data_IF_288853854746
#
_entry.id   IF_288853854746
#
_cell.length_a   1.000
_cell.length_b   1.000
_cell.length_c   1.000
_cell.angle_alpha   90.00
_cell.angle_beta   90.00
_cell.angle_gamma   90.00
#
_symmetry.space_group_name_H-M   'P 1'
#
loop_
_entity.id
_entity.type
_entity.pdbx_description
1 polymer ?
#
# COMPACT_ATOMS: atom_id res chain seq x y z
N UNK A 1 -3.84 28.71 -47.27
CA UNK A 1 -4.68 28.18 -46.00
C UNK A 1 -4.00 27.45 -45.07
N UNK A 2 -3.15 26.67 -45.49
CA UNK A 2 -2.03 25.74 -44.75
C UNK A 2 -0.64 26.41 -43.86
N UNK A 3 -0.79 28.13 -44.82
CA UNK A 3 0.59 28.57 -43.53
C UNK A 3 0.13 29.57 -42.26
N UNK A 4 -1.36 29.95 -42.32
CA UNK A 4 -2.05 30.47 -41.17
C UNK A 4 -2.06 29.48 -40.51
N UNK A 5 -2.30 28.12 -40.65
CA UNK A 5 -2.24 26.82 -38.97
C UNK A 5 -1.61 26.84 -38.93
N UNK A 6 -0.32 26.85 -39.48
CA UNK A 6 1.53 26.77 -38.84
C UNK A 6 1.53 27.47 -38.35
N UNK A 7 1.34 28.83 -38.31
CA UNK A 7 2.17 29.69 -37.53
C UNK A 7 1.33 29.96 -36.78
N UNK A 8 -0.12 29.42 -36.49
CA UNK A 8 -0.60 29.46 -35.18
C UNK A 8 -0.56 28.54 -34.48
N UNK A 9 0.06 27.32 -34.63
CA UNK A 9 0.45 25.86 -33.59
C UNK A 9 2.10 26.18 -33.20
N UNK A 10 2.58 27.21 -34.09
CA UNK A 10 4.04 27.85 -33.56
C UNK A 10 4.15 28.47 -32.43
N UNK A 11 2.92 29.56 -32.72
CA UNK A 11 2.86 30.30 -31.45
C UNK A 11 1.97 29.73 -29.88
N UNK A 12 0.67 29.01 -30.43
CA UNK A 12 0.23 27.88 -29.44
C UNK A 12 1.47 26.99 -29.01
N UNK A 13 2.58 26.75 -29.29
CA UNK A 13 3.98 25.91 -28.67
C UNK A 13 4.64 26.74 -28.07
N UNK A 14 4.94 27.76 -28.05
CA UNK A 14 5.76 29.12 -27.64
C UNK A 14 5.13 29.59 -26.83
N UNK A 15 4.04 29.80 -26.66
CA UNK A 15 3.39 29.87 -25.44
C UNK A 15 2.46 28.60 -24.43
N UNK A 16 2.97 27.60 -24.79
CA UNK A 16 2.61 26.60 -24.03
C UNK A 16 4.25 25.97 -23.49
N UNK A 17 4.94 25.78 -23.87
CA UNK A 17 6.45 25.94 -23.59
C UNK A 17 6.97 27.22 -22.67
N UNK A 18 6.68 28.10 -22.59
CA UNK A 18 6.93 29.33 -21.60
C UNK A 18 6.33 29.15 -20.46
N UNK A 19 5.31 28.77 -20.73
CA UNK A 19 4.32 28.47 -19.73
C UNK A 19 4.46 27.00 -18.63
N UNK A 20 4.65 26.30 -19.44
CA UNK A 20 5.11 24.66 -19.05
C UNK A 20 6.20 24.77 -17.70
N UNK A 21 7.47 25.69 -18.45
CA UNK A 21 8.54 26.08 -18.12
C UNK A 21 8.25 26.72 -16.60
N UNK A 22 7.43 27.79 -16.50
CA UNK A 22 7.19 28.27 -15.43
C UNK A 22 6.34 27.89 -14.69
N UNK A 23 5.90 26.50 -14.76
CA UNK A 23 4.95 25.68 -13.96
C UNK A 23 5.34 24.83 -12.60
N UNK A 24 5.04 25.39 -11.38
CA UNK A 24 5.69 24.06 -10.53
C UNK A 24 5.58 22.94 -10.59
N UNK A 25 6.29 21.83 -9.95
CA UNK A 25 7.11 20.36 -10.68
C UNK A 25 5.76 19.76 -10.30
N UNK A 26 5.21 20.20 -9.20
CA UNK A 26 3.90 19.27 -8.88
C UNK A 26 2.85 19.70 -9.53
N UNK A 27 2.23 20.62 -10.92
CA UNK A 27 1.57 20.88 -11.17
C UNK A 27 2.28 20.09 -12.50
N UNK A 28 3.21 19.72 -13.25
CA UNK A 28 3.50 19.02 -14.28
C UNK A 28 3.90 17.97 -13.92
N UNK A 29 3.89 17.29 -13.01
CA UNK A 29 3.17 15.65 -12.29
C UNK A 29 2.31 15.45 -12.49
N UNK A 30 0.73 16.19 -12.20
CA UNK A 30 -0.26 16.27 -12.10
C UNK A 30 -0.60 15.98 -13.94
N UNK A 31 -0.22 17.09 -14.37
CA UNK A 31 -0.71 17.45 -15.95
C UNK A 31 0.13 15.83 -16.81
N UNK A 32 0.87 15.63 -16.60
CA UNK A 32 1.64 14.64 -17.62
C UNK A 32 0.53 13.06 -16.95
N UNK A 33 0.29 13.12 -15.54
CA UNK A 33 -0.30 11.78 -15.12
C UNK A 33 -1.36 11.85 -16.17
N UNK A 34 -2.47 13.15 -15.99
CA UNK A 34 -3.78 13.03 -16.59
C UNK A 34 -3.97 12.63 -17.75
N UNK A 35 -2.80 13.00 -19.12
CA UNK A 35 -2.47 13.09 -20.22
C UNK A 35 -1.98 11.80 -20.62
N UNK A 36 -1.61 10.21 -19.58
CA UNK A 36 -1.61 9.53 -19.83
C UNK A 36 -2.80 8.47 -19.46
N UNK A 37 -3.14 9.52 -18.47
CA UNK A 37 -4.54 9.08 -18.49
C UNK A 37 -5.69 8.45 -19.54
N UNK A 38 -5.68 10.04 -19.88
CA UNK A 38 -6.30 9.88 -21.12
C UNK A 38 -5.99 8.87 -22.50
N UNK A 39 -4.83 9.10 -22.58
CA UNK A 39 -4.44 8.39 -23.51
C UNK A 39 -4.52 6.59 -22.96
N UNK A 40 -4.67 6.51 -21.71
CA UNK A 40 -5.32 4.94 -21.25
C UNK A 40 -6.49 4.45 -21.51
N UNK A 41 -7.89 5.63 -21.40
CA UNK A 41 -8.95 5.48 -21.63
C UNK A 41 -9.04 5.24 -23.10
N UNK A 42 -8.26 6.80 -24.24
CA UNK A 42 -8.50 6.51 -25.32
C UNK A 42 -8.35 5.10 -25.63
N UNK A 43 -6.44 4.36 -25.43
CA UNK A 43 -6.55 3.36 -25.68
C UNK A 43 -7.19 2.09 -25.28
N UNK A 44 -8.14 2.44 -24.13
CA UNK A 44 -8.82 1.31 -23.63
C UNK A 44 -10.36 1.19 -24.84
N UNK A 45 -10.90 2.03 -25.08
CA UNK A 45 -12.00 2.11 -26.57
C UNK A 45 -11.09 1.09 -27.78
N UNK A 46 -9.88 1.18 -28.02
CA UNK A 46 -9.49 0.15 -28.99
C UNK A 46 -9.45 -1.03 -28.18
N UNK A 47 -8.29 -1.08 -27.54
CA UNK A 47 -7.94 -2.45 -27.17
C UNK A 47 -8.00 -2.50 -25.62
N UNK A 48 -9.55 -3.17 -25.06
CA UNK A 48 -9.42 -3.07 -23.69
C UNK A 48 -8.55 -4.35 -22.95
N UNK A 49 -7.89 -5.40 -23.40
CA UNK A 49 -6.51 -5.82 -23.03
C UNK A 49 -5.39 -5.89 -23.44
N UNK A 50 -5.20 -4.41 -24.05
CA UNK A 50 -3.67 -4.01 -24.82
C UNK A 50 -2.69 -4.16 -23.54
N UNK A 51 -1.60 -4.44 -24.14
CA UNK A 51 -0.37 -4.74 -22.61
C UNK A 51 -0.08 -3.00 -22.41
N UNK A 52 -0.30 -2.21 -23.66
CA UNK A 52 0.20 -0.98 -23.28
C UNK A 52 -1.13 -0.01 -22.42
N UNK A 53 -2.18 -0.51 -22.64
CA UNK A 53 -3.41 0.44 -22.05
C UNK A 53 -3.08 0.02 -20.68
N UNK A 54 -2.84 -1.44 -19.90
CA UNK A 54 -2.32 -1.88 -18.68
C UNK A 54 -1.22 -0.76 -18.20
N UNK A 55 -0.31 -0.51 -19.16
CA UNK A 55 1.34 0.22 -18.82
C UNK A 55 0.83 1.67 -18.74
N UNK A 56 -0.38 1.86 -19.68
CA UNK A 56 -0.35 3.62 -19.49
C UNK A 56 -1.14 3.66 -18.57
N UNK A 57 -2.15 3.17 -17.84
CA UNK A 57 -3.42 2.88 -16.67
C UNK A 57 -2.29 3.06 -15.30
N UNK A 58 -1.16 2.16 -15.06
CA UNK A 58 -0.09 1.60 -13.92
C UNK A 58 0.92 3.27 -14.23
N UNK A 59 1.40 3.55 -15.44
CA UNK A 59 2.34 4.72 -15.39
C UNK A 59 1.40 6.28 -15.19
N UNK A 60 -0.05 6.29 -15.46
CA UNK A 60 -0.10 7.56 -14.87
C UNK A 60 -0.59 7.62 -13.73
N UNK A 61 -1.25 6.64 -13.20
CA UNK A 61 -1.45 6.53 -11.62
C UNK A 61 -0.27 6.72 -10.07
N UNK A 62 0.65 5.98 -11.04
CA UNK A 62 2.28 5.93 -10.46
C UNK A 62 2.63 7.73 -10.26
N UNK A 63 2.14 8.47 -11.49
CA UNK A 63 2.88 9.66 -11.45
C UNK A 63 1.62 10.53 -10.52
N UNK A 64 0.18 9.96 -10.80
CA UNK A 64 -0.56 10.85 -9.85
C UNK A 64 -0.40 10.95 -8.69
N UNK A 65 -0.43 9.59 -8.15
CA UNK A 65 0.10 9.07 -6.96
C UNK A 65 1.24 9.75 -6.25
N UNK A 66 2.77 9.84 -7.19
CA UNK A 66 3.62 10.64 -6.63
C UNK A 66 3.46 12.33 -6.41
N UNK A 67 2.86 12.58 -7.66
CA UNK A 67 2.44 13.61 -7.15
C UNK A 67 1.68 14.30 -5.93
N UNK A 68 0.83 13.71 -5.52
CA UNK A 68 -0.56 14.06 -4.16
C UNK A 68 0.43 13.31 -2.89
N UNK A 69 1.36 12.48 -3.61
CA UNK A 69 2.15 12.21 -2.15
C UNK A 69 2.96 13.55 -2.17
N UNK A 70 3.92 13.77 -3.00
CA UNK A 70 4.62 15.02 -3.04
C UNK A 70 3.97 15.92 -2.05
N UNK A 71 3.03 16.82 -2.79
CA UNK A 71 1.89 17.74 -2.48
C UNK A 71 1.64 17.25 -1.20
N UNK A 72 1.48 16.39 -0.35
CA UNK A 72 1.06 16.22 0.79
C UNK A 72 2.20 16.06 1.85
N UNK A 73 3.46 15.66 1.36
CA UNK A 73 4.44 15.53 1.73
C UNK A 73 5.19 17.15 2.41
N UNK A 74 5.20 18.35 1.07
CA UNK A 74 5.31 19.26 1.24
C UNK A 74 4.32 19.94 1.99
N UNK A 75 2.73 19.97 2.19
CA UNK A 75 2.55 20.63 3.07
C UNK A 75 2.54 19.86 5.12
N UNK A 76 2.79 18.55 4.94
CA UNK A 76 2.76 17.83 6.32
C UNK A 76 4.15 18.33 7.15
N UNK A 77 5.26 18.27 6.20
CA UNK A 77 6.59 18.53 6.74
C UNK A 77 6.87 20.28 7.38
N UNK A 78 6.49 21.24 7.03
CA UNK A 78 6.35 22.32 8.08
C UNK A 78 5.15 22.03 9.34
N UNK A 79 4.40 21.79 9.14
CA UNK A 79 3.24 21.31 10.59
C UNK A 79 3.94 20.48 11.17
N UNK A 80 4.82 19.17 11.23
CA UNK A 80 5.36 18.36 11.84
C UNK A 80 6.07 19.68 12.92
N UNK A 81 6.20 20.73 12.76
CA UNK A 81 6.67 21.39 14.17
C UNK A 81 6.11 21.83 15.04
N UNK A 82 4.76 21.54 14.90
CA UNK A 82 3.42 22.04 15.83
C UNK A 82 3.57 20.72 16.95
N UNK A 83 4.11 20.96 18.21
CA UNK A 83 3.52 19.75 18.89
C UNK A 83 2.36 18.76 19.13
N UNK A 84 1.92 19.53 18.68
CA UNK A 84 0.26 18.61 18.89
C UNK A 84 0.30 17.55 17.42
N UNK A 85 0.81 18.10 15.97
CA UNK A 85 0.84 17.45 14.98
C UNK A 85 2.19 16.59 15.26
N UNK A 86 2.76 16.69 16.06
CA UNK A 86 4.20 15.38 16.18
C UNK A 86 3.56 13.99 17.39
N UNK A 87 2.48 14.31 18.28
CA UNK A 87 1.89 13.84 19.43
C UNK A 87 0.82 12.93 18.44
N UNK A 88 -0.29 13.72 17.39
CA UNK A 88 -0.61 12.83 16.70
C UNK A 88 0.01 12.09 15.72
N UNK A 89 0.89 12.02 14.93
CA UNK A 89 1.92 11.68 14.11
C UNK A 89 2.41 10.24 15.20
N UNK A 90 2.77 10.82 16.12
CA UNK A 90 3.51 9.60 17.01
C UNK A 90 2.34 8.62 17.48
N UNK A 91 1.19 9.11 18.00
CA UNK A 91 0.05 8.31 18.50
C UNK A 91 -0.63 7.23 17.47
N UNK A 92 -0.42 7.76 16.18
CA UNK A 92 -1.17 7.32 15.06
C UNK A 92 -0.39 5.69 14.26
N UNK A 93 1.30 6.22 14.44
CA UNK A 93 2.15 5.19 14.03
C UNK A 93 2.27 4.17 15.55
N UNK A 94 2.16 4.27 16.59
CA UNK A 94 1.83 3.48 17.72
C UNK A 94 0.72 2.51 17.41
N UNK A 95 -0.24 3.43 17.02
CA UNK A 95 -1.45 2.42 16.79
C UNK A 95 -0.98 1.40 15.09
N UNK A 96 -0.63 2.15 14.40
CA UNK A 96 -0.02 1.56 13.04
C UNK A 96 0.67 0.20 13.25
N UNK A 97 1.73 0.57 14.44
CA UNK A 97 2.81 -0.90 14.77
C UNK A 97 1.75 -1.45 15.45
N UNK A 98 0.94 -1.57 16.79
CA UNK A 98 -0.18 -2.33 17.06
C UNK A 98 -0.94 -3.21 16.21
N UNK A 99 -1.44 -2.75 15.14
CA UNK A 99 -1.84 -3.41 13.74
C UNK A 99 -1.29 -3.95 13.26
N UNK A 100 -0.16 -3.87 13.30
CA UNK A 100 1.14 -4.31 12.81
C UNK A 100 1.33 -5.85 13.47
N UNK A 101 1.68 -5.36 14.22
CA UNK A 101 1.58 -6.74 15.47
C UNK A 101 0.42 -7.85 15.17
N UNK A 102 -0.43 -7.25 15.58
CA UNK A 102 -1.71 -8.37 15.34
C UNK A 102 -1.91 -8.80 14.40
N UNK A 103 -2.05 -7.89 12.69
CA UNK A 103 -1.93 -8.78 11.52
C UNK A 103 -0.98 -10.11 11.73
N UNK A 104 0.77 -9.45 12.15
CA UNK A 104 1.51 -10.73 12.04
C UNK A 104 1.23 -11.82 13.31
N UNK A 105 0.86 -11.10 14.10
CA UNK A 105 0.45 -12.52 15.29
C UNK A 105 -0.74 -13.48 14.18
N UNK A 106 -1.79 -12.84 13.70
CA UNK A 106 -2.83 -13.63 12.90
C UNK A 106 -2.44 -14.52 11.77
N UNK A 107 -1.56 -14.43 11.27
CA UNK A 107 -0.62 -14.51 10.25
C UNK A 107 0.32 -15.76 10.66
N UNK A 108 0.73 -15.66 11.68
CA UNK A 108 1.40 -17.27 12.49
C UNK A 108 0.35 -17.76 12.87
N UNK A 109 -0.75 -17.20 13.30
CA UNK A 109 -1.55 -18.97 13.91
C UNK A 109 -2.62 -19.41 12.98
N UNK A 110 -2.94 -18.51 11.91
CA UNK A 110 -3.46 -18.83 10.23
C UNK A 110 -2.35 -20.03 9.59
N UNK A 111 -0.96 -19.46 9.96
CA UNK A 111 -0.17 -20.65 9.54
C UNK A 111 -0.30 -21.98 9.66
N UNK A 112 0.43 -21.47 11.25
CA UNK A 112 0.80 -22.98 12.22
C UNK A 112 -0.53 -23.56 12.85
N UNK A 113 -1.52 -22.70 13.05
CA UNK A 113 -2.72 -23.51 13.85
C UNK A 113 -2.05 -23.45 15.43
N UNK A 114 -0.86 -23.08 15.64
CA UNK A 114 -0.57 -22.62 17.09
C UNK A 114 -0.86 -21.32 17.92
N UNK A 115 -0.47 -21.41 19.28
CA UNK A 115 -0.35 -19.91 19.61
C UNK A 115 0.96 -18.90 19.26
N UNK A 116 0.29 -17.64 19.10
CA UNK A 116 2.12 -16.68 18.19
C UNK A 116 2.86 -16.72 18.86
N UNK A 117 2.44 -16.97 20.89
CA UNK A 117 3.48 -16.28 22.03
C UNK A 117 4.68 -17.30 21.75
N UNK A 118 4.41 -18.58 20.99
CA UNK A 118 5.98 -19.61 20.87
C UNK A 118 6.50 -19.25 19.67
N UNK A 119 5.95 -17.65 19.01
CA UNK A 119 6.95 -17.79 17.36
C UNK A 119 7.28 -16.35 17.52
N UNK A 120 8.22 -15.75 18.82
CA UNK A 120 8.55 -14.40 18.68
C UNK A 120 9.26 -14.07 17.70
N UNK A 121 10.32 -14.95 16.66
CA UNK A 121 11.04 -13.86 16.03
C UNK A 121 10.76 -13.89 14.51
N UNK A 122 9.63 -15.21 14.11
CA UNK A 122 8.74 -15.33 13.21
C UNK A 122 7.63 -14.21 13.14
N UNK A 123 7.16 -13.71 14.64
CA UNK A 123 6.41 -12.00 14.25
C UNK A 123 7.53 -10.57 14.09
N UNK A 124 8.24 -11.06 14.95
CA UNK A 124 9.13 -9.68 14.74
C UNK A 124 9.93 -9.91 12.91
N UNK A 125 9.61 -10.82 12.19
CA UNK A 125 10.13 -10.71 10.72
C UNK A 125 9.15 -10.23 10.30
N UNK A 126 8.02 -10.87 10.40
CA UNK A 126 6.48 -10.32 9.56
C UNK A 126 6.17 -8.95 9.78
N UNK A 127 6.44 -8.48 11.19
CA UNK A 127 6.45 -6.92 11.61
C UNK A 127 6.65 -5.65 10.16
N UNK A 128 7.63 -5.85 10.10
CA UNK A 128 7.83 -4.29 8.93
C UNK A 128 7.05 -4.74 7.73
N UNK A 129 6.97 -5.94 7.17
CA UNK A 129 6.26 -6.60 6.04
C UNK A 129 4.24 -6.25 6.37
N UNK A 130 4.47 -6.91 6.93
CA UNK A 130 2.52 -6.18 8.06
C UNK A 130 2.49 -4.74 7.97
N UNK A 131 3.09 -3.77 8.24
CA UNK A 131 2.92 -2.47 7.98
C UNK A 131 2.72 -1.69 6.55
N UNK A 132 2.92 -2.55 5.71
CA UNK A 132 2.81 -2.27 4.45
C UNK A 132 1.03 -2.34 4.22
N UNK A 133 0.77 -3.44 4.62
CA UNK A 133 -1.26 -3.46 4.91
C UNK A 133 -1.95 -2.62 5.51
N UNK A 134 -1.16 -2.26 6.52
CA UNK A 134 -1.69 -0.99 7.56
C UNK A 134 -1.76 -0.08 6.78
N UNK A 135 -0.59 0.40 6.38
CA UNK A 135 -0.38 1.78 5.30
C UNK A 135 -1.12 1.68 4.09
N UNK A 136 -1.86 0.47 3.60
CA UNK A 136 -2.43 -0.03 1.87
C UNK A 136 -4.03 0.48 2.78
N UNK A 137 -4.45 -0.01 3.86
CA UNK A 137 -5.74 0.24 4.16
C UNK A 137 -5.95 1.94 4.52
N UNK A 138 -4.98 2.41 5.37
CA UNK A 138 -4.96 3.92 5.76
C UNK A 138 -4.95 4.70 4.03
N UNK A 139 -4.18 4.28 3.93
CA UNK A 139 -4.22 5.18 1.92
C UNK A 139 -5.42 4.73 1.60
N UNK A 140 -6.40 3.76 1.28
CA UNK A 140 -7.68 4.10 0.96
C UNK A 140 -8.49 4.71 1.60
N UNK A 141 -8.71 4.49 2.75
CA UNK A 141 -9.32 5.54 3.54
C UNK A 141 -9.26 6.81 3.13
N UNK A 142 -8.15 7.49 3.55
CA UNK A 142 -7.72 8.69 3.72
C UNK A 142 -7.96 9.02 2.15
N UNK A 143 -7.62 8.63 1.05
CA UNK A 143 -7.72 8.41 -0.41
C UNK A 143 -9.28 8.78 -0.74
N UNK A 144 -10.54 8.03 -0.20
CA UNK A 144 -11.45 7.91 -0.58
C UNK A 144 -12.09 8.78 0.52
N UNK A 145 -12.19 9.27 1.57
CA UNK A 145 -12.39 10.88 2.26
C UNK A 145 -11.99 11.76 1.71
N UNK A 146 -10.55 12.04 1.48
CA UNK A 146 -10.10 13.12 1.02
C UNK A 146 -10.87 13.33 -0.56
N UNK A 147 -10.93 12.22 -1.41
CA UNK A 147 -12.31 12.41 -2.70
C UNK A 147 -13.33 13.07 -2.18
N UNK A 148 -13.78 12.51 -1.26
CA UNK A 148 -15.13 12.62 -0.65
C UNK A 148 -15.31 14.05 -0.87
N UNK A 149 -14.04 14.50 0.28
CA UNK A 149 -14.01 15.75 0.92
C UNK A 149 -13.59 17.21 -0.08
N UNK A 150 -12.87 17.05 -1.33
CA UNK A 150 -12.77 17.22 -2.29
C UNK A 150 -13.93 17.79 -3.47
N UNK A 151 -14.71 16.48 -3.82
CA UNK A 151 -15.85 16.67 -4.01
C UNK A 151 -17.36 17.48 -3.47
N UNK A 152 -17.02 17.26 -2.63
CA UNK A 152 -18.30 18.02 -1.45
C UNK A 152 -17.91 19.40 -1.96
N UNK A 153 -16.39 20.16 -0.94
CA UNK A 153 -16.24 21.43 -1.14
C UNK A 153 -16.54 21.65 -2.47
N UNK A 154 -15.59 21.71 -3.73
CA UNK A 154 -16.17 21.70 -5.07
C UNK A 154 -17.69 22.45 -5.53
N UNK A 155 -18.60 20.87 -4.99
CA UNK A 155 -20.20 21.39 -5.13
C UNK A 155 -20.42 22.78 -4.35
N UNK A 156 -20.48 22.74 -3.25
CA UNK A 156 -20.20 23.61 -2.10
C UNK A 156 -19.90 25.02 -3.13
N UNK A 157 -18.79 25.12 -3.44
CA UNK A 157 -18.18 25.99 -4.13
C UNK A 157 -19.05 26.57 -5.11
N UNK A 158 -19.69 26.22 -6.43
CA UNK A 158 -20.24 26.36 -7.22
C UNK A 158 -21.59 26.73 -7.11
N UNK A 159 -22.28 25.79 -5.93
CA UNK A 159 -23.40 26.60 -5.09
C UNK A 159 -23.58 27.84 -4.84
N UNK A 160 -22.67 27.88 -3.98
CA UNK A 160 -22.70 28.95 -2.97
C UNK A 160 -21.65 30.51 -3.61
N UNK A 161 -21.24 30.45 -4.90
CA UNK A 161 -20.57 31.09 -5.21
C UNK A 161 -20.89 31.84 -6.53
N UNK A 162 -21.92 31.09 -7.62
CA UNK A 162 -22.77 31.76 -8.51
C UNK A 162 -21.43 32.25 -9.88
N UNK A 163 -20.26 31.63 -9.53
CA UNK A 163 -19.07 31.88 -10.13
C UNK A 163 -18.09 31.10 -10.64
N UNK A 164 -17.86 30.89 -11.84
CA UNK A 164 -16.87 30.05 -12.62
C UNK A 164 -15.75 30.00 -11.92
N UNK A 165 -15.13 28.91 -11.27
CA UNK A 165 -13.34 28.52 -11.22
C UNK A 165 -12.76 28.78 -11.82
N UNK A 166 -11.98 29.44 -11.62
CA UNK A 166 -10.80 30.04 -12.61
C UNK A 166 -10.37 28.20 -13.47
N UNK A 167 -10.18 28.33 -14.50
CA UNK A 167 -9.79 26.91 -15.12
C UNK A 167 -8.78 26.38 -14.76
N UNK A 168 -8.22 26.97 -14.00
CA UNK A 168 -6.50 26.50 -13.54
C UNK A 168 -6.80 25.59 -12.70
N UNK A 169 -7.76 25.89 -11.74
CA UNK A 169 -8.10 25.42 -10.46
C UNK A 169 -9.21 24.45 -10.65
N UNK A 170 -10.16 24.32 -11.49
CA UNK A 170 -10.77 23.39 -12.03
C UNK A 170 -10.22 22.43 -12.78
N UNK A 171 -9.22 22.34 -13.16
CA UNK A 171 -8.04 21.57 -13.80
C UNK A 171 -7.20 20.60 -12.75
N UNK A 172 -6.92 21.46 -11.63
CA UNK A 172 -5.79 20.83 -10.63
C UNK A 172 -6.36 20.19 -9.54
N UNK A 173 -7.93 20.40 -9.70
CA UNK A 173 -9.34 19.79 -8.52
C UNK A 173 -9.77 18.22 -9.43
N UNK A 174 -9.75 18.68 -10.52
CA UNK A 174 -10.03 17.40 -11.49
C UNK A 174 -9.11 16.39 -11.46
N UNK A 175 -8.08 16.65 -11.64
CA UNK A 175 -6.30 15.98 -11.20
C UNK A 175 -6.43 15.26 -10.16
N UNK A 176 -6.67 16.51 -8.81
CA UNK A 176 -6.10 15.65 -7.39
C UNK A 176 -7.91 14.60 -6.55
N UNK A 177 -8.84 14.88 -8.08
CA UNK A 177 -9.69 13.92 -7.60
C UNK A 177 -9.84 12.54 -8.25
N UNK A 178 -8.81 12.52 -9.64
CA UNK A 178 -8.40 11.62 -10.56
C UNK A 178 -7.42 10.39 -9.52
N UNK A 179 -6.37 11.86 -9.18
CA UNK A 179 -5.70 11.04 -8.10
C UNK A 179 -6.02 10.29 -7.08
N UNK A 180 -6.92 10.68 -6.60
CA UNK A 180 -7.37 9.75 -4.71
C UNK A 180 -8.06 9.14 -5.27
N UNK A 181 -9.21 8.94 -6.88
CA UNK A 181 -9.93 7.40 -6.92
C UNK A 181 -8.97 6.46 -7.27
N UNK A 182 -7.60 6.74 -8.44
CA UNK A 182 -6.80 6.37 -9.28
C UNK A 182 -5.88 5.03 -7.49
N UNK A 183 -5.56 6.06 -6.46
CA UNK A 183 -4.87 5.06 -5.69
C UNK A 183 -6.07 4.43 -4.85
N UNK A 184 -7.29 4.59 -4.56
CA UNK A 184 -8.13 3.45 -3.89
C UNK A 184 -8.47 2.98 -4.73
N UNK A 185 -8.47 2.68 -6.29
CA UNK A 185 -8.83 1.67 -7.32
C UNK A 185 -7.21 0.70 -6.84
N UNK A 186 -6.69 1.02 -7.34
CA UNK A 186 -5.23 0.52 -7.35
C UNK A 186 -4.85 -0.58 -6.06
N UNK A 187 -4.97 0.08 -4.89
CA UNK A 187 -4.61 -0.36 -3.89
C UNK A 187 -5.68 -1.71 -3.60
N UNK A 188 -7.14 -1.28 -3.47
CA UNK A 188 -8.21 -1.59 -3.46
C UNK A 188 -7.82 -3.39 -3.94
N UNK A 189 -7.50 -3.07 -5.94
CA UNK A 189 -7.43 -4.46 -6.41
C UNK A 189 -6.65 -5.07 -6.44
N UNK A 190 -5.42 -4.39 -5.87
CA UNK A 190 -4.27 -5.17 -5.35
C UNK A 190 -4.12 -5.81 -4.21
N UNK A 191 -5.01 -4.77 -3.09
CA UNK A 191 -4.21 -5.22 -1.59
C UNK A 191 -5.44 -6.74 -1.49
N UNK A 192 -6.62 -7.04 -2.33
CA UNK A 192 -7.66 -8.65 -1.59
C UNK A 192 -8.14 -8.05 -0.66
N UNK A 193 -9.56 -9.08 -0.19
CA UNK A 193 -10.23 -9.51 0.60
C UNK A 193 -9.42 -9.66 2.18
N UNK A 194 -8.54 -10.71 1.96
CA UNK A 194 -7.98 -11.59 3.23
C UNK A 194 -6.96 -10.10 4.14
N UNK A 195 -7.64 -9.86 5.21
CA UNK A 195 -6.77 -9.41 6.39
C UNK A 195 -5.22 -9.79 6.20
N UNK A 196 -4.88 -11.21 6.22
CA UNK A 196 -3.71 -11.72 5.95
C UNK A 196 -3.30 -12.11 4.56
N UNK A 197 -2.26 -11.70 3.81
CA UNK A 197 -2.09 -12.27 2.57
C UNK A 197 -1.63 -13.69 2.12
N UNK A 198 -2.30 -14.16 1.59
CA UNK A 198 -1.60 -15.61 1.50
C UNK A 198 -0.11 -16.20 1.31
N UNK A 199 0.70 -15.28 0.77
CA UNK A 199 2.22 -14.81 0.51
C UNK A 199 2.98 -14.54 2.12
N UNK A 200 1.64 -13.84 2.87
CA UNK A 200 2.37 -13.97 4.34
C UNK A 200 2.12 -14.82 5.11
N UNK A 201 1.14 -16.07 5.28
CA UNK A 201 0.76 -17.23 5.70
C UNK A 201 2.19 -18.05 5.48
N UNK A 202 2.21 -17.92 4.08
CA UNK A 202 3.43 -19.00 3.31
C UNK A 202 4.85 -18.56 4.31
N UNK A 203 5.46 -17.69 4.33
CA UNK A 203 6.00 -16.61 4.90
C UNK A 203 6.45 -17.24 6.25
N UNK A 204 5.19 -16.99 7.40
CA UNK A 204 4.92 -16.98 8.61
C UNK A 204 4.99 -18.94 8.64
N UNK A 205 4.76 -19.71 7.69
CA UNK A 205 5.15 -21.43 8.00
C UNK A 205 5.99 -21.54 7.53
N UNK A 206 7.15 -20.81 6.68
CA UNK A 206 8.57 -21.37 6.56
C UNK A 206 9.07 -20.73 8.06
N UNK A 207 8.86 -19.51 7.87
CA UNK A 207 9.74 -18.88 9.64
C UNK A 207 9.82 -19.27 10.76
N UNK A 208 8.40 -19.71 10.64
CA UNK A 208 8.34 -20.53 11.86
C UNK A 208 8.98 -21.44 12.41
N UNK A 209 9.04 -22.48 11.38
CA UNK A 209 9.77 -23.69 11.40
C UNK A 209 11.65 -23.39 11.11
N UNK A 210 11.97 -22.60 10.52
CA UNK A 210 13.29 -22.15 10.74
C UNK A 210 14.03 -21.46 12.06
N UNK A 211 13.25 -20.21 12.17
CA UNK A 211 13.71 -18.96 13.05
C UNK A 211 13.26 -19.49 14.62
N UNK A 212 12.15 -20.38 15.03
CA UNK A 212 11.72 -20.37 16.12
C UNK A 212 11.67 -22.09 17.02
N UNK A 213 11.32 -22.87 15.89
CA UNK A 213 12.24 -24.27 16.25
C UNK A 213 13.31 -24.53 16.05
N UNK A 214 13.81 -25.93 16.76
CA UNK A 214 15.03 -26.45 16.99
C UNK A 214 14.99 -27.42 16.59
N UNK A 215 16.65 -28.36 16.65
CA UNK A 215 16.62 -29.25 16.46
C UNK A 215 17.19 -30.36 17.69
N UNK A 216 15.83 -30.95 17.95
CA UNK A 216 16.27 -31.77 19.60
C UNK A 216 15.74 -33.15 18.95
N UNK A 217 16.39 -33.82 19.08
CA UNK A 217 16.82 -35.50 18.81
C UNK A 217 15.83 -36.40 19.46
N UNK A 218 15.86 -35.98 21.06
CA UNK A 218 15.02 -36.74 22.24
C UNK A 218 13.31 -36.66 21.21
N UNK A 219 13.04 -35.30 20.98
CA UNK A 219 11.36 -35.15 20.48
C UNK A 219 11.07 -35.54 19.17
N UNK A 220 12.00 -35.61 18.40
CA UNK A 220 11.71 -35.84 16.89
C UNK A 220 11.90 -37.35 17.02
N UNK A 221 10.91 -37.85 15.65
CA UNK A 221 10.76 -38.89 14.55
C UNK A 221 11.73 -38.78 13.69
N UNK A 222 11.96 -37.76 13.16
CA UNK A 222 12.70 -37.73 11.88
C UNK A 222 13.55 -36.37 11.45
N UNK A 223 14.62 -36.35 10.76
CA UNK A 223 15.41 -35.48 11.03
C UNK A 223 15.48 -34.29 10.00
N UNK A 224 14.08 -34.50 9.51
CA UNK A 224 13.48 -33.15 9.15
C UNK A 224 12.64 -32.22 9.95
N UNK A 225 11.75 -33.03 11.48
CA UNK A 225 11.63 -32.84 12.35
C UNK A 225 12.13 -31.03 13.47
N UNK A 226 11.78 -30.16 13.61
CA UNK A 226 12.65 -29.18 14.40
C UNK A 226 11.46 -28.97 15.68
N UNK A 227 11.67 -29.04 17.07
CA UNK A 227 10.48 -28.27 18.09
C UNK A 227 10.92 -27.48 18.77
N UNK A 228 9.60 -27.02 19.45
CA UNK A 228 9.87 -25.67 20.45
C UNK A 228 9.31 -26.55 21.66
N UNK A 229 9.26 -25.90 22.49
CA UNK A 229 9.02 -26.66 24.03
C UNK A 229 8.09 -25.73 24.66
N UNK A 230 6.82 -26.09 24.92
CA UNK A 230 5.92 -25.15 25.52
C UNK A 230 5.82 -25.26 27.05
N UNK A 231 6.10 -26.34 27.09
CA UNK A 231 6.56 -26.67 28.59
C UNK A 231 6.69 -27.69 29.14
N UNK A 232 7.09 -28.20 30.18
CA UNK A 232 7.88 -29.90 30.55
C UNK A 232 7.23 -31.14 30.07
N UNK A 233 6.18 -31.26 29.11
CA UNK A 233 5.78 -32.61 28.92
C UNK A 233 5.04 -32.27 27.36
N UNK A 234 5.12 -31.13 27.20
CA UNK A 234 4.38 -30.54 25.55
C UNK A 234 5.54 -29.95 24.54
N UNK A 235 5.32 -30.47 23.77
CA UNK A 235 6.60 -29.92 22.83
C UNK A 235 5.70 -29.42 21.18
N UNK A 236 5.75 -28.34 20.32
CA UNK A 236 5.27 -27.94 19.20
C UNK A 236 6.43 -28.70 18.60
N UNK A 237 6.03 -29.77 17.20
CA UNK A 237 6.74 -30.22 16.15
C UNK A 237 6.88 -30.06 15.27
N UNK A 238 7.21 -28.62 14.51
CA UNK A 238 7.39 -28.43 12.86
C UNK A 238 7.90 -29.55 11.83
N UNK A 239 7.54 -30.08 10.97
CA UNK A 239 8.07 -30.84 10.13
C UNK A 239 8.13 -30.21 8.39
N UNK A 240 9.01 -30.40 7.92
CA UNK A 240 9.23 -29.47 6.70
C UNK A 240 8.59 -30.95 5.64
N UNK A 241 6.91 -31.54 6.10
CA UNK A 241 6.25 -32.29 4.90
C UNK A 241 5.75 -31.68 3.93
N UNK A 242 6.36 -32.20 2.33
CA UNK A 242 5.30 -32.11 1.61
C UNK A 242 5.92 -30.72 1.25
N UNK A 243 4.68 -29.54 -0.23
CA UNK A 243 4.66 -28.24 -0.13
C UNK A 243 5.17 -26.96 1.10
N UNK A 244 4.36 -27.27 1.90
CA UNK A 244 4.24 -26.71 2.90
C UNK A 244 4.86 -26.94 4.83
N UNK A 245 5.61 -26.49 5.44
CA UNK A 245 5.79 -26.90 6.97
C UNK A 245 4.23 -27.18 7.76
N UNK A 246 4.18 -28.47 8.41
CA UNK A 246 3.21 -28.63 9.32
C UNK A 246 3.22 -28.59 10.78
N UNK A 247 2.48 -28.37 11.86
CA UNK A 247 2.79 -27.73 13.07
C UNK A 247 1.90 -29.04 13.46
N UNK A 248 2.31 -29.75 14.80
CA UNK A 248 1.58 -30.06 15.37
C UNK A 248 1.96 -30.47 17.23
N UNK A 249 1.81 -30.27 18.28
CA UNK A 249 1.74 -30.44 19.56
C UNK A 249 2.46 -32.25 19.85
N UNK A 250 3.15 -32.69 20.44
CA UNK A 250 3.27 -33.86 20.60
C UNK A 250 3.89 -34.00 22.23
N UNK A 251 3.67 -34.62 22.51
CA UNK A 251 4.14 -34.82 24.37
C UNK A 251 5.37 -35.19 24.22
N UNK A 252 6.11 -34.75 25.00
CA UNK A 252 7.40 -35.45 24.87
C UNK A 252 8.22 -34.49 26.54
N UNK A 253 8.12 -35.51 27.36
CA UNK A 253 8.39 -34.94 28.61
C UNK A 253 10.11 -35.19 28.77
N UNK A 254 10.53 -33.86 29.74
CA UNK A 254 11.85 -33.50 30.09
C UNK A 254 12.54 -35.12 30.65
N UNK A 255 13.10 -35.62 30.31
CA UNK A 255 14.03 -36.99 31.11
C UNK A 255 14.55 -36.28 32.60
N UNK A 256 14.23 -36.68 33.53
CA UNK A 256 15.08 -36.25 35.08
C UNK A 256 16.19 -36.70 34.67
N UNK A 257 17.14 -35.33 35.08
CA UNK A 257 18.93 -35.60 34.86
C UNK A 257 19.73 -36.24 36.05
#
# INVERSE_FOLDING_TARGET
MWMYDAAERLNCYQRFSAWWENQSLAIKVYLVGLALLLMAIASFHASPRGLLTSCLAYASSGLLAFGFLRETYMWVTPKLQLPLVKLLVTGASVMALAAATGISKMAVNEATGQDPSHFPTTIALLLPLSVLRVVSVVAIVVSTLSTAGLMLWAGARIFLTWGPLEDKDVLLLVARVLAGLSIALIISNTSGAAIVPSWMQALARKSALFLDLHDDPACTTKPDERTHRINDNVVIVGAASGTYPTYVRRLCAIAPE
#
